data_IF_760195638007
#
_entry.id   IF_760195638007
#
_cell.length_a   1.000
_cell.length_b   1.000
_cell.length_c   1.000
_cell.angle_alpha   90.00
_cell.angle_beta   90.00
_cell.angle_gamma   90.00
#
_symmetry.space_group_name_H-M   'P 1'
#
loop_
_entity.id
_entity.type
_entity.pdbx_description
1 polymer ?
#
# COMPACT_ATOMS: atom_id res chain seq x y z
N UNK A 1 27.01 -5.31 7.02
CA UNK A 1 25.53 -6.61 6.60
C UNK A 1 24.33 -5.17 6.47
N UNK A 2 24.20 -5.16 4.94
CA UNK A 2 22.94 -4.29 4.24
C UNK A 2 21.81 -5.66 4.82
N UNK A 3 21.11 -4.99 6.44
CA UNK A 3 20.05 -5.47 6.30
C UNK A 3 18.51 -5.44 5.26
N UNK A 4 17.66 -6.12 6.07
CA UNK A 4 16.48 -5.60 5.39
C UNK A 4 15.73 -4.91 5.81
N UNK A 5 15.20 -3.25 4.70
CA UNK A 5 14.35 -2.53 5.59
C UNK A 5 13.36 -2.84 5.86
N UNK A 6 12.67 -3.29 6.82
CA UNK A 6 10.68 -3.28 6.78
C UNK A 6 9.91 -2.47 6.79
N UNK A 7 8.95 -1.75 5.98
CA UNK A 7 7.93 -0.64 6.06
C UNK A 7 6.88 -1.63 7.25
N UNK A 8 6.23 -1.15 8.07
CA UNK A 8 4.89 -1.03 8.31
C UNK A 8 3.61 0.04 8.52
N UNK A 9 2.85 -0.42 7.25
CA UNK A 9 1.93 0.62 7.30
C UNK A 9 0.80 0.22 7.75
N UNK A 10 0.01 1.22 7.92
CA UNK A 10 -1.31 1.42 8.81
C UNK A 10 -2.22 2.57 7.58
N UNK A 11 -3.42 3.15 7.43
CA UNK A 11 -3.81 4.04 7.37
C UNK A 11 -3.42 5.08 7.24
N UNK A 12 -3.08 5.64 8.80
CA UNK A 12 -2.72 6.67 9.10
C UNK A 12 -0.94 7.02 8.13
N UNK A 13 -0.03 5.83 8.91
CA UNK A 13 1.22 6.12 7.57
C UNK A 13 1.07 6.05 5.94
N UNK A 14 -0.06 5.82 5.62
CA UNK A 14 -0.08 6.30 3.77
C UNK A 14 -0.96 7.33 3.99
N UNK A 15 -1.50 8.20 4.28
CA UNK A 15 -1.54 9.73 4.25
C UNK A 15 -0.64 10.43 4.68
N UNK A 16 0.16 9.95 5.65
CA UNK A 16 0.75 10.40 6.23
C UNK A 16 2.39 11.23 4.76
N UNK A 17 2.58 10.04 4.41
CA UNK A 17 4.25 9.40 3.49
C UNK A 17 3.53 9.78 2.29
N UNK A 18 2.29 9.36 1.91
CA UNK A 18 1.73 9.62 0.64
C UNK A 18 1.01 11.40 -0.23
N UNK A 19 0.07 11.72 1.32
CA UNK A 19 -0.35 12.91 0.47
C UNK A 19 0.57 13.85 -0.32
N UNK A 20 1.94 14.20 -0.42
CA UNK A 20 2.75 14.76 -1.12
C UNK A 20 2.98 14.47 -2.24
N UNK A 21 2.65 13.12 -2.35
CA UNK A 21 2.43 12.44 -3.73
C UNK A 21 0.88 12.59 -4.50
N UNK A 22 0.35 13.47 -4.05
CA UNK A 22 -1.07 14.00 -4.57
C UNK A 22 -1.99 12.56 -4.26
N UNK A 23 -1.97 12.03 -2.88
CA UNK A 23 -2.89 10.78 -2.82
C UNK A 23 -4.42 11.24 -3.30
N UNK A 24 -4.98 10.54 -3.57
CA UNK A 24 -6.23 10.44 -4.41
C UNK A 24 -7.15 9.44 -3.56
N UNK A 25 -6.74 8.60 -3.63
CA UNK A 25 -7.53 7.25 -2.62
C UNK A 25 -6.77 6.01 -2.28
N UNK A 26 -7.12 5.55 -1.13
CA UNK A 26 -6.52 4.22 -0.75
C UNK A 26 -7.92 3.25 0.15
N UNK A 27 -7.09 1.83 -0.15
CA UNK A 27 -8.59 0.82 -0.15
C UNK A 27 -7.57 -0.03 1.09
N UNK A 28 -7.74 -1.17 1.89
CA UNK A 28 -7.56 -2.25 2.54
C UNK A 28 -8.37 -3.24 1.33
N UNK A 29 -7.42 -4.16 0.53
CA UNK A 29 -7.85 -5.66 -0.14
C UNK A 29 -7.40 -6.81 0.25
N UNK A 30 -8.10 -8.08 0.10
CA UNK A 30 -8.09 -8.96 0.81
C UNK A 30 -7.58 -9.95 -0.35
N UNK A 31 -6.52 -10.03 -0.84
CA UNK A 31 -5.82 -10.49 -2.20
C UNK A 31 -6.04 -12.65 -1.75
N UNK A 32 -7.06 -13.04 -2.53
CA UNK A 32 -6.83 -14.48 -2.04
C UNK A 32 -5.68 -15.10 -2.66
N UNK A 33 -5.08 -15.92 -2.02
CA UNK A 33 -3.92 -16.83 -2.42
C UNK A 33 -4.35 -17.67 -4.09
N UNK A 34 -4.03 -17.35 -4.81
CA UNK A 34 -4.00 -17.76 -5.77
C UNK A 34 -3.33 -19.48 -6.04
N UNK A 35 -2.28 -19.57 -5.24
CA UNK A 35 -1.33 -20.74 -5.12
C UNK A 35 -1.90 -21.59 -4.27
N UNK A 36 -2.66 -21.34 -2.85
CA UNK A 36 -2.84 -22.19 -2.31
C UNK A 36 -4.57 -22.39 -2.01
N UNK A 37 -5.06 -23.10 -1.89
CA UNK A 37 -6.52 -23.15 -1.81
C UNK A 37 -6.65 -23.19 -0.44
N UNK A 38 -6.18 -23.35 0.58
CA UNK A 38 -6.19 -22.86 2.27
C UNK A 38 -5.67 -22.39 2.65
N UNK A 39 -4.92 -21.30 2.11
CA UNK A 39 -4.36 -20.35 3.26
C UNK A 39 -5.53 -19.18 3.30
N UNK A 40 -5.51 -18.28 4.59
CA UNK A 40 -5.71 -17.10 4.38
C UNK A 40 -5.99 -15.70 3.27
N UNK A 41 -6.48 -15.39 3.10
CA UNK A 41 -6.06 -14.12 2.09
C UNK A 41 -5.05 -13.13 2.71
N UNK A 42 -4.12 -12.34 1.87
CA UNK A 42 -3.04 -11.49 2.08
C UNK A 42 -4.20 -10.17 1.99
N UNK A 43 -3.91 -9.38 3.28
CA UNK A 43 -4.46 -8.10 3.45
C UNK A 43 -3.05 -7.24 2.74
N UNK A 44 -3.61 -5.77 1.94
CA UNK A 44 -2.56 -5.18 1.24
C UNK A 44 -3.59 -3.30 1.34
N UNK A 45 -3.21 -2.97 1.28
CA UNK A 45 -3.01 -1.50 1.19
C UNK A 45 -3.01 -0.69 -0.51
N UNK A 46 -3.93 -0.46 -0.81
CA UNK A 46 -3.71 -0.10 -2.97
C UNK A 46 -3.86 1.62 -1.90
N UNK A 47 -2.71 1.53 -2.39
CA UNK A 47 -2.73 3.29 -2.93
C UNK A 47 -2.44 3.95 -4.28
N UNK A 48 -3.28 4.92 -4.38
CA UNK A 48 -3.47 5.74 -5.52
C UNK A 48 -3.56 7.06 -5.54
N UNK A 49 -2.56 7.19 -6.38
CA UNK A 49 -1.74 9.25 -6.21
C UNK A 49 -1.92 9.11 -7.99
N UNK A 50 -2.30 10.73 -7.75
CA UNK A 50 -2.31 11.26 -9.17
C UNK A 50 -1.04 12.34 -9.42
N UNK A 51 0.05 12.37 -9.57
CA UNK A 51 0.86 13.19 -10.04
C UNK A 51 0.49 14.41 -10.52
N UNK A 52 0.29 15.69 -9.90
CA UNK A 52 0.36 16.74 -10.60
C UNK A 52 1.62 17.13 -11.71
N UNK A 53 0.64 17.48 -13.01
CA UNK A 53 2.23 18.42 -13.81
C UNK A 53 2.34 19.41 -13.57
N UNK A 54 4.22 19.42 -13.75
CA UNK A 54 4.65 20.55 -13.06
C UNK A 54 4.16 21.92 -14.50
N UNK A 55 3.38 23.21 -13.46
CA UNK A 55 3.11 24.61 -15.01
C UNK A 55 4.48 25.10 -14.99
#
# INVERSE_FOLDING_TARGET
MKGIKIFFYDTDSVKQEFEKYGLVEFSEIDEPNKNMKNKPPVNFIMIKCKKELPH
#
